data_IF_485467311539
#
_entry.id   IF_485467311539
#
_cell.length_a   1.000
_cell.length_b   1.000
_cell.length_c   1.000
_cell.angle_alpha   90.00
_cell.angle_beta   90.00
_cell.angle_gamma   90.00
#
_symmetry.space_group_name_H-M   'P 1'
#
loop_
_entity.id
_entity.type
_entity.pdbx_description
1 polymer ?
#
# COMPACT_ATOMS: atom_id res chain seq x y z
N UNK A 1 -6.27 -3.96 6.76
CA UNK A 1 -6.04 -4.83 5.86
C UNK A 1 -4.90 -5.11 4.94
N UNK A 2 -3.73 -5.40 4.30
CA UNK A 2 -2.69 -5.39 3.90
C UNK A 2 -2.61 -5.90 2.56
N UNK A 3 -1.88 -4.58 1.85
CA UNK A 3 -2.03 -4.34 0.65
C UNK A 3 -0.70 -5.35 -0.52
N UNK A 4 -0.92 -5.88 -1.86
CA UNK A 4 0.31 -6.41 -1.91
C UNK A 4 1.13 -4.88 -3.26
N UNK A 5 2.12 -5.72 -3.45
CA UNK A 5 2.97 -4.88 -4.65
C UNK A 5 3.68 -6.42 -5.44
N UNK A 6 3.52 -6.48 -6.68
CA UNK A 6 4.44 -7.23 -7.60
C UNK A 6 5.98 -6.61 -7.59
N UNK A 7 6.69 -6.72 -8.65
CA UNK A 7 7.56 -6.42 -9.32
C UNK A 7 7.34 -4.60 -9.87
N UNK A 8 5.97 -4.14 -9.30
CA UNK A 8 5.72 -3.26 -9.84
C UNK A 8 6.42 -1.63 -8.65
N UNK A 9 7.07 -0.46 -9.66
CA UNK A 9 7.67 -0.18 -8.82
C UNK A 9 7.01 1.31 -8.13
N UNK A 10 5.69 1.55 -8.53
CA UNK A 10 4.57 2.25 -8.53
C UNK A 10 2.86 1.95 -7.97
N UNK A 11 2.80 1.03 -7.11
CA UNK A 11 1.92 0.82 -7.03
C UNK A 11 0.87 1.40 -6.21
N UNK A 12 -0.55 1.53 -5.93
CA UNK A 12 -1.67 2.03 -5.79
C UNK A 12 -2.22 1.21 -4.84
N UNK A 13 -3.34 2.19 -3.74
CA UNK A 13 -3.68 1.14 -3.06
C UNK A 13 -5.31 1.80 -3.21
N UNK A 14 -6.08 1.19 -4.01
CA UNK A 14 -7.05 1.62 -4.09
C UNK A 14 -8.38 1.79 -2.33
N UNK A 15 -9.23 2.50 -2.27
CA UNK A 15 -10.29 2.74 -0.99
C UNK A 15 -11.87 2.74 -1.37
N UNK A 16 -12.48 2.36 -0.47
CA UNK A 16 -13.76 2.13 -0.81
C UNK A 16 -14.77 3.04 0.55
N UNK A 17 -15.74 2.96 0.54
CA UNK A 17 -16.63 3.51 1.46
C UNK A 17 -17.46 2.02 1.47
N UNK A 18 -18.01 1.64 2.35
CA UNK A 18 -18.79 0.07 2.51
C UNK A 18 -20.24 0.84 2.80
N UNK A 19 -20.99 -0.36 2.74
CA UNK A 19 -22.33 -0.04 2.79
C UNK A 19 -22.66 0.52 4.27
N UNK A 20 -21.81 0.31 5.45
CA UNK A 20 -21.92 1.07 6.51
C UNK A 20 -21.60 2.27 6.73
N UNK A 21 -20.75 2.90 5.31
CA UNK A 21 -20.75 4.04 5.60
C UNK A 21 -19.03 4.52 5.79
N UNK A 22 -18.27 2.87 6.47
CA UNK A 22 -17.35 3.15 6.83
C UNK A 22 -15.89 3.05 5.34
N UNK A 23 -14.96 4.09 5.63
CA UNK A 23 -13.76 4.07 4.76
C UNK A 23 -13.08 2.80 5.08
N UNK A 24 -12.87 1.63 4.13
CA UNK A 24 -12.02 0.59 4.28
C UNK A 24 -11.12 0.51 3.34
N UNK A 25 -10.20 -0.07 2.99
CA UNK A 25 -9.37 -0.96 2.26
C UNK A 25 -9.93 -1.48 1.20
N UNK A 26 -10.15 -1.32 -0.60
CA UNK A 26 -10.86 -2.20 -1.18
C UNK A 26 -9.79 -3.64 -1.26
N UNK A 27 -10.09 -4.80 -0.77
CA UNK A 27 -9.58 -6.08 -0.66
C UNK A 27 -9.30 -6.23 -2.14
N UNK A 28 -7.80 -5.93 -2.49
CA UNK A 28 -7.14 -6.77 -3.47
C UNK A 28 -7.04 -8.13 -3.63
N UNK A 29 -6.80 -8.84 -4.60
CA UNK A 29 -6.96 -10.38 -4.75
C UNK A 29 -5.93 -10.67 -3.67
N UNK A 30 -6.13 -11.97 -2.96
CA UNK A 30 -5.30 -12.87 -2.08
C UNK A 30 -4.19 -13.12 -2.99
N UNK A 31 -3.34 -12.50 -2.80
CA UNK A 31 -1.45 -13.36 -2.40
C UNK A 31 -1.17 -12.73 -3.84
N UNK A 32 0.17 -12.68 -3.75
CA UNK A 32 0.98 -12.12 -3.86
C UNK A 32 2.98 -11.92 -3.45
N UNK A 33 3.37 -12.58 -2.34
CA UNK A 33 4.13 -12.26 -1.45
C UNK A 33 5.98 -11.82 -2.10
N UNK A 34 5.74 -11.33 -3.41
CA UNK A 34 7.01 -11.53 -3.64
C UNK A 34 7.46 -10.28 -4.80
N UNK A 35 8.67 -9.78 -4.12
CA UNK A 35 9.44 -8.96 -5.14
C UNK A 35 10.48 -10.00 -5.94
N UNK A 36 10.38 -10.36 -7.15
CA UNK A 36 11.61 -11.20 -7.77
C UNK A 36 12.56 -11.02 -8.21
N UNK A 37 13.48 -11.85 -8.53
CA UNK A 37 14.92 -10.66 -8.92
C UNK A 37 15.05 -10.43 -10.22
N UNK A 38 13.49 -10.26 -10.89
CA UNK A 38 13.68 -9.30 -12.23
C UNK A 38 13.24 -7.81 -11.88
N UNK A 39 12.96 -7.64 -10.41
CA UNK A 39 12.97 -5.98 -10.00
C UNK A 39 14.19 -5.86 -10.06
N UNK A 40 14.11 -4.59 -10.82
CA UNK A 40 15.27 -4.12 -10.63
C UNK A 40 15.94 -2.73 -9.77
N UNK A 41 14.46 -2.47 -9.11
CA UNK A 41 14.33 -1.59 -8.27
C UNK A 41 14.98 -1.55 -6.65
N UNK A 42 15.25 -0.32 -6.27
CA UNK A 42 16.05 -0.69 -4.52
C UNK A 42 14.74 0.23 -3.85
N UNK A 43 13.95 0.57 -4.34
CA UNK A 43 12.77 0.94 -3.64
C UNK A 43 11.58 0.81 -4.41
N UNK A 44 10.13 1.43 -4.15
CA UNK A 44 8.61 1.20 -4.10
C UNK A 44 8.34 2.27 -3.51
N UNK A 45 7.73 2.96 -4.45
CA UNK A 45 6.75 4.21 -4.46
C UNK A 45 5.15 4.01 -4.29
N UNK A 46 4.69 3.72 -3.07
CA UNK A 46 4.06 3.33 -2.93
C UNK A 46 2.30 4.96 -2.87
N UNK A 47 1.09 4.97 -3.83
CA UNK A 47 0.08 5.87 -3.60
C UNK A 47 -1.20 5.07 -2.89
N UNK A 48 -2.06 5.49 -2.43
CA UNK A 48 -3.43 5.44 -1.86
C UNK A 48 -4.06 6.30 -2.96
N UNK A 49 -5.47 5.76 -3.19
CA UNK A 49 -6.22 6.29 -4.02
C UNK A 49 -7.68 6.20 -3.64
N UNK A 50 -8.33 7.41 -3.52
CA UNK A 50 -9.59 7.84 -2.65
C UNK A 50 -10.57 6.92 -3.37
N UNK A 51 -11.72 6.80 -2.67
CA UNK A 51 -12.48 6.30 -3.30
C UNK A 51 -13.42 7.14 -4.52
N UNK A 52 -14.02 6.62 -4.99
CA UNK A 52 -14.89 7.68 -6.53
C UNK A 52 -15.43 8.26 -5.90
N UNK A 53 -15.61 9.49 -6.52
CA UNK A 53 -16.18 10.79 -6.27
C UNK A 53 -15.94 11.99 -4.38
N UNK A 54 -14.17 10.94 -3.97
CA UNK A 54 -14.00 12.03 -3.18
C UNK A 54 -12.37 11.84 -3.51
N UNK A 55 -12.10 12.71 -2.51
CA UNK A 55 -10.29 13.77 -2.65
C UNK A 55 -9.68 12.84 -1.35
N UNK A 56 -8.42 12.80 -1.52
CA UNK A 56 -7.09 12.17 -0.71
C UNK A 56 -6.68 13.27 -0.16
N UNK A 57 -6.87 14.08 1.27
CA UNK A 57 -6.31 15.15 1.65
C UNK A 57 -4.93 14.52 2.48
N UNK A 58 -4.82 14.11 2.84
CA UNK A 58 -3.42 13.15 3.40
C UNK A 58 -3.27 11.98 3.63
N UNK A 59 -1.98 11.50 4.05
CA UNK A 59 -1.61 10.12 3.97
C UNK A 59 -0.13 9.99 5.15
N UNK A 60 -0.52 9.82 5.94
CA UNK A 60 1.02 9.98 7.06
C UNK A 60 1.22 8.49 7.11
N UNK A 61 2.54 8.31 6.44
CA UNK A 61 3.21 7.12 6.65
C UNK A 61 3.77 6.67 8.24
N UNK A 62 3.62 5.73 8.92
CA UNK A 62 4.11 5.10 10.62
C UNK A 62 5.79 4.99 10.21
N UNK A 63 6.34 5.73 10.73
CA UNK A 63 8.05 5.95 10.68
C UNK A 63 8.42 7.21 9.51
N UNK A 64 7.09 7.86 9.39
CA UNK A 64 8.06 9.34 8.60
C UNK A 64 8.26 9.30 7.09
N UNK A 65 8.07 8.60 6.12
CA UNK A 65 8.46 8.47 4.92
C UNK A 65 7.67 9.28 3.91
N UNK A 66 7.63 9.51 2.95
CA UNK A 66 7.13 9.92 1.70
C UNK A 66 6.19 8.82 0.73
N UNK A 67 5.76 7.93 1.61
CA UNK A 67 5.33 6.49 1.10
C UNK A 67 6.38 6.02 0.31
N UNK A 68 7.79 5.93 0.00
CA UNK A 68 8.48 5.42 -0.98
C UNK A 68 9.41 4.44 0.47
N UNK A 69 9.44 3.34 0.38
CA UNK A 69 9.82 2.08 0.87
C UNK A 69 11.36 1.33 0.00
N UNK A 70 12.37 0.92 0.63
CA UNK A 70 13.00 0.35 0.23
C UNK A 70 12.65 -1.30 0.35
N UNK A 71 13.73 -2.08 -1.23
CA UNK A 71 13.03 -3.15 -1.20
C UNK A 71 13.93 -4.22 0.17
N UNK A 72 13.26 -5.21 0.62
CA UNK A 72 14.74 -5.45 1.34
C UNK A 72 14.95 -6.87 0.98
N UNK A 73 16.07 -7.02 1.71
CA UNK A 73 17.44 -7.73 1.27
C UNK A 73 16.14 -9.82 1.01
N UNK A 74 16.96 -10.23 -0.26
CA UNK A 74 16.50 -12.06 -0.37
C UNK A 74 15.69 -12.44 0.53
N UNK A 75 14.68 -13.14 1.03
CA UNK A 75 13.77 -13.77 1.86
C UNK A 75 13.13 -12.80 3.38
N UNK A 76 13.81 -11.58 2.82
CA UNK A 76 13.10 -10.69 4.37
C UNK A 76 11.71 -10.22 3.87
N UNK A 77 10.95 -9.62 5.18
CA UNK A 77 9.87 -9.56 4.94
C UNK A 77 9.68 -7.83 6.01
N UNK A 78 9.51 -6.86 5.02
CA UNK A 78 8.74 -5.96 6.16
C UNK A 78 7.37 -5.44 6.10
N UNK A 79 7.10 -4.35 7.33
CA UNK A 79 5.63 -4.47 7.53
C UNK A 79 5.41 -2.60 7.79
N UNK A 80 4.64 -2.63 7.05
CA UNK A 80 4.68 -0.82 6.67
C UNK A 80 2.91 -0.43 7.17
N UNK A 81 3.15 0.71 8.04
CA UNK A 81 1.28 1.18 8.37
C UNK A 81 1.33 2.47 8.34
N UNK A 82 -0.01 2.88 7.47
CA UNK A 82 -0.69 4.31 7.44
C UNK A 82 -2.11 4.45 8.17
N UNK A 83 -1.79 5.90 8.07
CA UNK A 83 -3.16 6.44 7.99
C UNK A 83 -3.55 7.39 7.28
N UNK A 84 -4.98 7.50 6.86
CA UNK A 84 -5.06 8.66 5.39
C UNK A 84 -6.80 8.95 6.02
N UNK A 85 -6.91 10.12 4.92
CA UNK A 85 -7.74 10.91 5.20
C UNK A 85 -8.32 11.40 3.86
N UNK A 86 -9.64 10.96 3.65
CA UNK A 86 -10.61 11.43 2.49
C UNK A 86 -11.33 12.27 3.03
N UNK A 87 -11.40 13.22 1.93
CA UNK A 87 -12.97 14.23 1.98
C UNK A 87 -14.26 14.52 0.94
N UNK A 88 -14.90 14.67 1.18
CA UNK A 88 -15.74 15.06 -0.23
C UNK A 88 -16.95 15.46 0.65
N UNK A 89 -17.38 17.54 0.00
CA UNK A 89 -18.22 17.93 0.46
C UNK A 89 -17.92 18.11 1.38
N UNK A 90 -18.92 18.34 2.61
CA UNK A 90 -18.28 18.59 3.94
C UNK A 90 -18.07 17.45 5.12
N UNK A 91 -17.92 16.24 4.16
CA UNK A 91 -17.83 15.12 4.70
C UNK A 91 -16.57 14.02 5.10
N UNK A 92 -15.84 14.46 5.88
CA UNK A 92 -14.20 13.88 6.22
C UNK A 92 -14.38 12.80 6.73
N UNK A 93 -13.45 11.87 6.47
CA UNK A 93 -13.31 10.44 6.93
C UNK A 93 -11.55 9.87 7.09
N UNK A 94 -11.17 9.27 7.95
CA UNK A 94 -10.39 9.06 8.25
C UNK A 94 -9.79 7.25 8.40
N UNK A 95 -9.25 6.94 7.89
CA UNK A 95 -9.06 5.34 8.37
C UNK A 95 -7.54 4.95 8.05
N UNK A 96 -6.85 3.35 8.48
CA UNK A 96 -5.84 2.91 8.18
C UNK A 96 -5.63 1.80 7.92
N UNK A 97 -4.13 1.50 7.51
CA UNK A 97 -4.11 0.61 6.55
C UNK A 97 -2.57 0.02 7.27
N UNK A 98 -2.45 -1.16 6.41
CA UNK A 98 -1.01 -1.50 6.57
C UNK A 98 -0.43 -2.12 4.98
N UNK A 99 0.75 -2.84 5.02
CA UNK A 99 1.15 -4.00 4.04
C UNK A 99 2.30 -4.30 3.45
N UNK A 100 2.72 -5.36 3.20
CA UNK A 100 3.86 -5.69 3.51
C UNK A 100 4.80 -5.56 1.63
N UNK A 101 6.21 -5.64 2.59
CA UNK A 101 6.74 -6.25 0.87
C UNK A 101 7.92 -7.17 1.42
N UNK A 102 7.82 -7.98 0.41
CA UNK A 102 8.75 -9.00 0.79
C UNK A 102 9.51 -9.48 -0.33
N UNK A 103 10.81 -10.15 -0.28
CA UNK A 103 11.66 -10.46 -1.46
C UNK A 103 11.80 -11.71 -1.72
N UNK A 104 11.99 -12.71 -2.97
CA UNK A 104 12.24 -13.57 -3.35
C UNK A 104 13.72 -14.34 -2.56
N UNK A 105 13.64 -15.01 -1.95
CA UNK A 105 14.75 -15.25 -1.87
C UNK A 105 15.49 -16.28 -3.49
N UNK A 106 16.66 -15.51 -3.29
CA UNK A 106 16.57 -15.89 -4.70
C UNK A 106 17.06 -17.30 -4.91
N UNK A 107 16.38 -17.84 -5.95
CA UNK A 107 16.67 -19.01 -6.34
C UNK A 107 18.16 -19.31 -6.87
N UNK A 108 18.75 -19.61 -6.45
CA UNK A 108 20.61 -19.37 -7.19
C UNK A 108 20.30 -20.33 -7.89
N UNK A 109 20.00 -20.51 -9.56
CA UNK A 109 20.57 -21.20 -10.75
C UNK A 109 21.42 -21.04 -11.21
#
# INVERSE_FOLDING_TARGET
MNYNFTDEAQPALSTLIDPTGALELEDGDVQGNLITDAFSGSAISVSIQPPSGWSLDSVTWVGGGSGTFLVPDPGTETSHRFTYTVTRDEDSLSSSGSFKIKRQSGTGG
#
